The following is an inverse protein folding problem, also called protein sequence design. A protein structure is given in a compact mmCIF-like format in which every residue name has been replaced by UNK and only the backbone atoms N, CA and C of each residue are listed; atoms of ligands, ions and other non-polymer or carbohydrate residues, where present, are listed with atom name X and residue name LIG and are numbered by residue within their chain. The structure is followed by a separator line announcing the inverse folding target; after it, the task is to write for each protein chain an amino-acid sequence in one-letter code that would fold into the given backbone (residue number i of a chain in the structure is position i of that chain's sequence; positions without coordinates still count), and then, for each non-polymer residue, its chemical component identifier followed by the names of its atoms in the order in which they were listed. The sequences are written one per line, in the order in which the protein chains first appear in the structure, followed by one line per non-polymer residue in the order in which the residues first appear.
data_IF_931969551346
#
_entry.id   IF_931969551346
#
_cell.length_a   1.000
_cell.length_b   1.000
_cell.length_c   1.000
_cell.angle_alpha   90.00
_cell.angle_beta   90.00
_cell.angle_gamma   90.00
#
_symmetry.space_group_name_H-M   'P 1'
#
loop_
_entity.id
_entity.type
_entity.pdbx_description
1 polymer ?
#
# COMPACT_ATOMS: atom_id res chain seq x y z
N UNK A 1 65.10 -21.86 12.14
CA UNK A 1 64.46 -23.10 12.90
C UNK A 1 63.15 -22.20 13.93
N UNK A 2 61.70 -22.62 13.68
CA UNK A 2 60.77 -22.80 14.13
C UNK A 2 60.20 -21.97 15.47
N UNK A 3 59.71 -20.75 15.81
CA UNK A 3 58.78 -20.58 16.93
C UNK A 3 57.43 -20.06 16.38
N UNK A 4 56.63 -20.43 16.86
CA UNK A 4 55.07 -21.00 16.57
C UNK A 4 54.30 -19.36 16.57
N UNK A 5 53.30 -19.64 15.51
CA UNK A 5 52.45 -18.27 15.51
C UNK A 5 51.35 -18.63 17.15
N UNK A 6 51.13 -17.50 17.28
CA UNK A 6 50.00 -17.53 18.76
C UNK A 6 48.66 -17.11 17.91
N UNK A 7 47.94 -18.47 17.92
CA UNK A 7 46.01 -18.24 18.00
C UNK A 7 45.88 -17.39 18.87
N UNK A 8 45.31 -15.83 18.83
CA UNK A 8 44.64 -15.08 20.14
C UNK A 8 43.23 -14.74 19.07
N UNK A 9 42.22 -15.03 20.03
CA UNK A 9 41.06 -15.29 20.21
C UNK A 9 40.33 -15.01 18.83
N UNK A 10 39.97 -16.02 18.12
CA UNK A 10 38.22 -16.06 17.99
C UNK A 10 37.47 -14.97 18.87
N UNK A 11 36.47 -13.83 18.15
CA UNK A 11 36.04 -12.67 18.32
C UNK A 11 34.95 -12.18 17.28
N UNK A 12 33.92 -13.26 17.04
CA UNK A 12 32.98 -12.27 16.20
C UNK A 12 32.91 -11.09 15.44
N UNK A 13 33.32 -11.56 13.79
CA UNK A 13 32.87 -10.31 13.22
C UNK A 13 31.55 -10.88 12.92
N UNK A 14 30.56 -9.61 13.40
CA UNK A 14 29.51 -9.38 13.41
C UNK A 14 29.12 -8.94 11.94
N UNK A 15 29.05 -9.70 10.81
CA UNK A 15 28.35 -9.62 9.73
C UNK A 15 26.92 -9.02 9.73
N UNK A 16 26.67 -7.61 9.97
CA UNK A 16 25.88 -6.99 10.02
C UNK A 16 24.98 -7.76 8.12
N UNK A 17 24.56 -8.30 8.20
CA UNK A 17 23.89 -8.91 7.10
C UNK A 17 22.94 -7.38 7.19
N UNK A 18 23.05 -6.73 6.01
CA UNK A 18 22.31 -5.56 5.52
C UNK A 18 20.49 -6.21 5.51
N UNK A 19 19.81 -5.93 6.65
CA UNK A 19 18.30 -6.39 5.99
C UNK A 19 17.93 -5.95 4.98
N UNK A 20 17.73 -6.19 4.23
CA UNK A 20 17.19 -5.97 2.65
C UNK A 20 15.92 -4.68 3.06
N UNK A 21 17.03 -3.29 2.70
CA UNK A 21 16.14 -1.85 3.01
C UNK A 21 14.49 -2.58 2.11
N UNK A 22 13.60 -2.58 3.06
CA UNK A 22 12.52 -2.69 2.66
C UNK A 22 11.32 -2.12 1.60
N UNK A 23 11.83 -2.48 0.62
CA UNK A 23 11.80 -2.27 -0.96
C UNK A 23 9.78 -1.66 -0.30
N UNK A 24 9.64 -0.28 0.16
CA UNK A 24 7.92 -0.28 0.58
C UNK A 24 7.51 -0.12 -1.02
N UNK A 25 6.39 -1.24 -1.36
CA UNK A 25 6.34 -0.86 -2.22
C UNK A 25 4.99 -0.03 -2.10
N UNK A 26 5.87 1.34 -2.91
CA UNK A 26 4.62 2.30 -2.65
C UNK A 26 3.36 1.97 -3.83
N UNK A 27 2.23 1.06 -3.29
CA UNK A 27 1.16 0.56 -3.77
C UNK A 27 0.58 2.42 -4.50
N UNK A 28 0.65 2.84 -5.73
CA UNK A 28 0.41 3.88 -6.30
C UNK A 28 -1.32 4.23 -5.51
N UNK A 29 -1.70 5.27 -4.98
CA UNK A 29 -2.99 4.99 -4.06
C UNK A 29 -3.73 5.47 -5.78
N UNK A 30 -5.03 5.27 -5.42
CA UNK A 30 -6.12 5.36 -6.99
C UNK A 30 -6.07 6.79 -6.37
N UNK A 31 -6.03 7.32 -7.66
CA UNK A 31 -6.30 8.57 -8.16
C UNK A 31 -7.75 9.01 -8.60
N UNK A 32 -9.20 8.03 -8.90
CA UNK A 32 -9.93 8.46 -8.73
C UNK A 32 -10.88 6.52 -9.14
N UNK A 33 -12.17 7.13 -9.45
CA UNK A 33 -12.74 6.29 -8.90
C UNK A 33 -13.82 5.91 -10.63
N UNK A 34 -13.90 5.08 -11.28
CA UNK A 34 -14.88 4.84 -12.56
C UNK A 34 -16.35 4.27 -11.78
N UNK A 35 -17.39 5.25 -11.87
CA UNK A 35 -18.70 4.50 -11.82
C UNK A 35 -19.57 4.66 -12.69
N UNK A 36 -20.77 4.08 -12.84
CA UNK A 36 -21.83 4.10 -13.62
C UNK A 36 -22.57 4.81 -12.75
N UNK A 37 -23.51 5.33 -13.13
CA UNK A 37 -24.62 6.49 -12.69
C UNK A 37 -25.25 6.98 -13.66
N UNK A 38 -26.56 6.57 -13.76
CA UNK A 38 -27.71 7.27 -14.82
C UNK A 38 -27.42 7.13 -16.23
N UNK A 39 -26.89 5.96 -16.34
CA UNK A 39 -26.38 5.04 -17.91
C UNK A 39 -25.30 5.68 -18.63
N UNK A 40 -24.35 6.58 -17.39
CA UNK A 40 -23.05 7.13 -17.79
C UNK A 40 -21.99 7.10 -16.88
N UNK A 41 -20.61 6.86 -17.64
CA UNK A 41 -19.76 6.19 -16.75
C UNK A 41 -19.25 7.53 -16.07
N UNK A 42 -18.86 7.92 -14.46
CA UNK A 42 -18.47 9.19 -14.15
C UNK A 42 -16.99 8.94 -13.89
N UNK A 43 -15.91 9.80 -13.57
CA UNK A 43 -14.71 9.45 -12.68
C UNK A 43 -14.80 10.56 -11.57
N UNK A 44 -14.84 9.63 -10.31
CA UNK A 44 -15.13 10.28 -8.87
C UNK A 44 -13.54 10.56 -8.70
N UNK A 45 -12.82 12.05 -8.35
CA UNK A 45 -11.28 11.91 -7.87
C UNK A 45 -11.18 11.38 -7.02
N UNK A 46 -10.06 10.87 -6.02
CA UNK A 46 -10.28 10.37 -4.66
C UNK A 46 -10.23 11.31 -3.75
N UNK A 47 -9.65 13.09 -3.80
CA UNK A 47 -10.08 13.92 -3.15
C UNK A 47 -11.48 14.53 -3.04
N UNK A 48 -12.26 14.26 -4.02
CA UNK A 48 -13.87 14.25 -3.67
C UNK A 48 -14.21 13.30 -2.85
N UNK A 49 -13.75 12.65 -2.39
CA UNK A 49 -14.45 11.54 -1.46
C UNK A 49 -14.65 11.82 0.00
N UNK A 50 -15.68 11.98 0.74
CA UNK A 50 -15.67 11.80 2.13
C UNK A 50 -15.69 10.54 2.98
N UNK A 51 -16.02 9.42 2.32
CA UNK A 51 -16.22 8.19 3.02
C UNK A 51 -16.60 6.53 2.21
N UNK A 52 -16.29 5.75 2.55
CA UNK A 52 -17.15 4.64 2.10
C UNK A 52 -17.74 3.88 3.22
N UNK A 53 -18.98 3.63 2.67
CA UNK A 53 -19.48 2.60 3.32
C UNK A 53 -20.36 1.16 2.66
N UNK A 54 -20.62 0.00 3.22
CA UNK A 54 -21.21 -0.86 2.63
C UNK A 54 -22.80 -0.82 3.30
N UNK A 55 -23.33 -0.91 1.80
CA UNK A 55 -25.05 -0.63 2.05
C UNK A 55 -25.43 -1.84 1.30
N UNK A 56 -26.48 -2.57 1.96
CA UNK A 56 -27.07 -3.92 1.09
C UNK A 56 -26.15 -4.72 0.27
N UNK A 57 -24.95 -5.28 0.44
CA UNK A 57 -23.97 -5.78 0.33
C UNK A 57 -22.96 -5.34 -0.46
N UNK A 58 -23.71 -3.88 -1.09
CA UNK A 58 -22.73 -3.28 -2.48
C UNK A 58 -21.95 -1.94 -1.17
N UNK A 59 -20.69 -1.65 -2.03
CA UNK A 59 -19.98 -0.74 -1.52
C UNK A 59 -19.99 0.54 -2.14
N UNK A 60 -20.46 1.26 -1.66
CA UNK A 60 -20.93 2.85 -1.65
C UNK A 60 -20.01 3.90 -1.25
N UNK A 61 -19.51 4.72 -2.08
CA UNK A 61 -18.95 6.53 -2.19
C UNK A 61 -19.65 7.38 -1.74
N UNK A 62 -19.69 8.08 -0.76
CA UNK A 62 -20.22 9.26 -0.62
C UNK A 62 -19.17 10.56 -1.01
N UNK A 63 -19.28 11.61 -1.86
CA UNK A 63 -18.25 12.33 -1.82
C UNK A 63 -18.75 13.75 -1.11
N UNK A 64 -17.67 14.67 -0.79
CA UNK A 64 -17.75 15.79 -0.02
C UNK A 64 -19.48 16.60 -0.67
N UNK A 65 -19.95 16.31 -1.23
CA UNK A 65 -21.08 17.64 -2.04
C UNK A 65 -22.07 16.51 -1.51
N UNK A 66 -21.64 15.45 -0.80
CA UNK A 66 -23.07 13.89 -0.01
C UNK A 66 -23.59 13.65 -1.26
N UNK A 67 -23.25 13.51 -2.29
CA UNK A 67 -23.44 11.80 -3.37
C UNK A 67 -23.43 10.98 -2.95
N UNK A 68 -23.71 9.94 -3.14
CA UNK A 68 -23.80 8.66 -3.52
C UNK A 68 -24.01 7.80 -4.85
N UNK A 69 -22.51 7.18 -4.62
CA UNK A 69 -22.39 6.57 -6.00
C UNK A 69 -21.92 4.82 -5.35
N UNK A 70 -22.61 3.95 -6.06
CA UNK A 70 -22.49 2.69 -5.41
C UNK A 70 -21.28 2.47 -6.83
N UNK A 71 -20.45 1.43 -6.10
CA UNK A 71 -19.43 0.70 -7.06
C UNK A 71 -20.03 -0.74 -7.18
N UNK A 72 -20.33 -1.02 -8.49
CA UNK A 72 -20.18 -2.51 -8.90
C UNK A 72 -18.99 -2.94 -8.85
N UNK A 73 -18.61 -3.96 -8.09
CA UNK A 73 -17.46 -4.83 -8.30
C UNK A 73 -17.55 -5.84 -9.56
N UNK A 74 -17.04 -5.33 -10.66
CA UNK A 74 -17.04 -6.15 -11.73
C UNK A 74 -15.78 -6.87 -11.98
#
# INVERSE_FOLDING_TARGET
MMSHPTLSSSGFNQQYQALPEATETRKTLKKSFLVFNRNKYLIIPTEAIALFYIKFDATVIVTADKKEYTISYS
#
